data_IF_139693323955
#
_entry.id   IF_139693323955
#
_cell.length_a   1.000
_cell.length_b   1.000
_cell.length_c   1.000
_cell.angle_alpha   90.00
_cell.angle_beta   90.00
_cell.angle_gamma   90.00
#
_symmetry.space_group_name_H-M   'P 1'
#
loop_
_entity.id
_entity.type
_entity.pdbx_description
1 polymer ?
#
# COMPACT_ATOMS: atom_id res chain seq x y z
N UNK A 1 14.57 -6.81 -6.16
CA UNK A 1 14.00 -6.23 -4.95
C UNK A 1 13.12 -5.74 -4.30
N UNK A 2 13.02 -4.71 -4.17
CA UNK A 2 11.61 -4.10 -4.26
C UNK A 2 10.47 -5.06 -4.49
N UNK A 3 10.12 -5.50 -4.93
CA UNK A 3 8.83 -6.26 -5.42
C UNK A 3 8.46 -7.72 -4.79
N UNK A 4 10.01 -8.36 -4.64
CA UNK A 4 10.01 -9.28 -3.83
C UNK A 4 10.13 -9.14 -2.21
N UNK A 5 10.61 -7.95 -1.85
CA UNK A 5 10.06 -7.62 -0.89
C UNK A 5 8.95 -6.91 -0.27
N UNK A 6 7.96 -6.40 -1.21
CA UNK A 6 6.49 -6.31 -0.85
C UNK A 6 6.08 -7.10 -1.36
N UNK A 7 6.08 -8.51 -2.24
CA UNK A 7 5.22 -9.69 -1.96
C UNK A 7 5.24 -10.76 -0.69
N UNK A 8 6.82 -10.50 -0.15
CA UNK A 8 7.31 -11.14 1.26
C UNK A 8 6.04 -10.53 2.31
N UNK A 9 6.11 -9.00 2.45
CA UNK A 9 5.55 -8.37 3.25
C UNK A 9 3.77 -8.50 3.56
N UNK A 10 3.44 -8.31 1.76
CA UNK A 10 2.20 -8.81 1.62
C UNK A 10 1.44 -10.34 1.85
N UNK A 11 2.19 -11.45 1.72
CA UNK A 11 2.06 -12.62 1.88
C UNK A 11 1.79 -12.88 3.58
N UNK A 12 2.59 -12.00 4.25
CA UNK A 12 2.15 -12.54 5.66
C UNK A 12 1.58 -11.50 6.49
N UNK A 13 1.45 -10.29 5.95
CA UNK A 13 0.53 -9.24 6.23
C UNK A 13 -1.20 -9.39 6.13
N UNK A 14 -1.34 -9.65 5.04
CA UNK A 14 -2.85 -10.17 4.84
C UNK A 14 -2.81 -12.02 4.83
N UNK A 15 -3.61 -12.56 5.82
CA UNK A 15 -3.65 -13.95 5.82
C UNK A 15 -5.13 -14.30 4.83
N UNK A 16 -5.98 -13.70 4.70
CA UNK A 16 -7.11 -13.83 4.15
C UNK A 16 -7.73 -13.22 3.18
N UNK A 17 -7.18 -12.27 2.55
CA UNK A 17 -7.15 -11.28 1.93
C UNK A 17 -6.45 -11.53 0.50
N UNK A 18 -7.35 -11.24 -0.41
CA UNK A 18 -6.14 -11.60 -2.21
C UNK A 18 -5.15 -10.67 -2.32
N UNK A 19 -4.78 -9.61 -1.47
CA UNK A 19 -3.42 -8.90 -0.90
C UNK A 19 -2.85 -9.69 -1.63
N UNK A 20 -2.84 -10.84 -0.55
CA UNK A 20 -0.81 -11.69 -0.15
C UNK A 20 -0.77 -12.44 -1.45
N UNK A 21 -1.64 -12.34 -2.29
CA UNK A 21 -0.87 -12.99 -3.73
C UNK A 21 -0.33 -11.83 -4.45
N UNK A 22 0.32 -12.22 -5.60
CA UNK A 22 1.17 -11.37 -6.70
C UNK A 22 -0.14 -10.82 -7.66
N UNK A 23 -0.11 -9.68 -8.21
CA UNK A 23 -1.37 -9.48 -8.66
C UNK A 23 -0.56 -9.37 -10.16
N UNK A 24 0.30 -9.34 -10.77
CA UNK A 24 0.66 -10.37 -11.74
C UNK A 24 1.01 -11.51 -11.85
N UNK A 25 0.91 -12.35 -10.95
CA UNK A 25 0.49 -14.19 -10.95
C UNK A 25 1.79 -14.57 -10.24
N UNK A 26 1.91 -15.77 -9.55
CA UNK A 26 2.99 -16.21 -9.54
C UNK A 26 3.37 -17.45 -11.00
N UNK A 27 4.92 -17.28 -11.19
CA UNK A 27 5.22 -17.70 -12.29
C UNK A 27 4.43 -19.49 -12.28
N UNK A 28 5.04 -20.35 -10.79
CA UNK A 28 4.86 -21.44 -10.52
C UNK A 28 3.48 -21.93 -10.94
N UNK A 29 2.38 -21.27 -10.16
CA UNK A 29 0.88 -21.11 -10.44
C UNK A 29 0.23 -20.83 -11.74
N UNK A 30 0.86 -19.96 -12.38
CA UNK A 30 0.15 -19.65 -13.78
C UNK A 30 0.19 -21.05 -15.03
N UNK A 31 1.10 -21.65 -15.04
CA UNK A 31 1.12 -23.12 -15.84
C UNK A 31 0.00 -24.04 -15.33
N UNK A 32 -0.87 -24.14 -14.12
CA UNK A 32 -1.26 -24.45 -14.17
C UNK A 32 -3.02 -24.22 -14.34
N UNK A 33 -3.31 -22.67 -14.68
CA UNK A 33 -4.41 -22.46 -15.34
C UNK A 33 -4.97 -23.12 -16.33
N UNK A 34 -6.26 -23.32 -16.12
CA UNK A 34 -6.40 -24.16 -17.81
C UNK A 34 -7.45 -22.70 -18.64
N UNK A 35 -7.86 -22.76 -19.64
CA UNK A 35 -8.57 -21.91 -20.24
C UNK A 35 -10.08 -21.72 -19.72
N UNK A 36 -11.13 -22.73 -19.02
CA UNK A 36 -11.93 -22.37 -18.36
C UNK A 36 -12.06 -22.03 -17.27
N UNK A 37 -10.76 -21.73 -16.40
CA UNK A 37 -10.54 -20.74 -14.93
C UNK A 37 -10.35 -19.74 -15.50
N UNK A 38 -9.91 -19.21 -16.39
CA UNK A 38 -9.71 -17.96 -17.03
C UNK A 38 -11.26 -17.30 -17.59
N UNK A 39 -12.04 -17.91 -18.46
CA UNK A 39 -13.21 -17.90 -18.66
C UNK A 39 -14.16 -17.42 -17.33
N UNK A 40 -14.18 -18.20 -16.52
CA UNK A 40 -15.09 -18.75 -15.75
C UNK A 40 -14.81 -16.87 -14.72
N UNK A 41 -13.24 -16.61 -14.30
CA UNK A 41 -13.15 -15.42 -13.52
C UNK A 41 -13.39 -14.41 -14.46
N UNK A 42 -13.12 -14.46 -15.92
CA UNK A 42 -13.87 -12.95 -16.50
C UNK A 42 -15.32 -13.23 -16.23
N UNK A 43 -15.97 -13.96 -16.62
CA UNK A 43 -17.62 -13.87 -16.30
C UNK A 43 -17.86 -13.41 -15.09
N UNK A 44 -17.46 -13.75 -14.37
CA UNK A 44 -17.54 -13.63 -12.43
C UNK A 44 -17.14 -12.06 -12.26
N UNK A 45 -15.97 -11.51 -12.33
CA UNK A 45 -15.39 -10.37 -11.88
C UNK A 45 -15.59 -9.22 -13.35
N UNK A 46 -16.05 -9.26 -14.45
CA UNK A 46 -16.54 -8.54 -15.33
C UNK A 46 -17.67 -8.74 -15.68
N UNK A 47 -18.73 -8.37 -14.90
CA UNK A 47 -20.05 -8.14 -14.88
C UNK A 47 -20.25 -6.73 -15.17
N UNK A 48 -21.35 -6.16 -15.77
CA UNK A 48 -21.38 -5.28 -15.52
C UNK A 48 -22.35 -4.46 -14.39
N UNK A 49 -22.60 -5.60 -13.29
CA UNK A 49 -22.88 -5.24 -12.46
C UNK A 49 -22.13 -4.61 -11.14
N UNK A 50 -21.15 -5.22 -11.76
CA UNK A 50 -19.80 -4.98 -10.78
C UNK A 50 -18.81 -3.44 -11.30
N UNK A 51 -19.87 -3.61 -12.28
CA UNK A 51 -18.54 -2.04 -13.05
C UNK A 51 -19.39 -0.81 -12.52
N UNK A 52 -18.56 0.52 -12.58
CA UNK A 52 -18.85 1.98 -12.55
C UNK A 52 -18.31 2.44 -14.10
N UNK A 53 -19.54 3.17 -15.01
CA UNK A 53 -18.85 3.65 -15.75
C UNK A 53 -18.90 5.31 -15.95
N UNK A 54 -17.80 5.70 -15.96
CA UNK A 54 -17.12 7.11 -15.51
C UNK A 54 -16.83 7.90 -17.19
N UNK A 55 -18.04 8.86 -17.21
CA UNK A 55 -17.41 9.60 -18.16
C UNK A 55 -17.20 11.73 -18.38
N UNK A 56 -15.98 11.37 -18.91
CA UNK A 56 -15.55 13.27 -18.26
C UNK A 56 -15.66 13.95 -19.72
N UNK A 57 -15.93 15.25 -19.99
CA UNK A 57 -16.03 15.94 -21.38
C UNK A 57 -17.32 16.67 -21.30
N UNK A 58 -17.27 17.49 -22.59
CA UNK A 58 -18.50 18.37 -23.28
C UNK A 58 -19.69 17.01 -23.96
N UNK A 59 -19.95 16.32 -23.09
CA UNK A 59 -20.51 15.04 -23.84
C UNK A 59 -22.65 15.28 -23.58
N UNK A 60 -23.05 14.32 -24.00
CA UNK A 60 -24.61 14.40 -23.92
C UNK A 60 -24.73 13.15 -23.02
N UNK A 61 -24.81 13.33 -21.49
CA UNK A 61 -25.03 11.90 -20.73
C UNK A 61 -26.14 11.23 -21.38
N UNK A 62 -27.09 11.50 -21.93
CA UNK A 62 -28.15 10.74 -22.56
C UNK A 62 -27.91 9.73 -23.36
N UNK A 63 -27.33 10.05 -24.66
CA UNK A 63 -26.76 9.72 -25.90
C UNK A 63 -25.16 8.68 -25.07
N UNK A 64 -24.48 9.38 -23.90
CA UNK A 64 -23.56 8.33 -23.33
C UNK A 64 -24.30 6.84 -22.50
N UNK A 65 -25.53 7.07 -22.21
CA UNK A 65 -26.12 5.95 -21.56
C UNK A 65 -26.84 5.18 -22.10
N UNK A 66 -27.56 5.44 -23.53
CA UNK A 66 -28.16 4.41 -24.41
C UNK A 66 -27.10 4.29 -24.85
N UNK A 67 -25.97 4.52 -25.46
CA UNK A 67 -24.68 3.90 -26.28
C UNK A 67 -24.69 2.82 -25.42
N UNK A 68 -24.03 2.90 -23.96
CA UNK A 68 -23.60 1.58 -22.72
C UNK A 68 -25.23 0.93 -22.75
N UNK A 69 -25.76 1.14 -22.71
CA UNK A 69 -27.00 0.52 -22.26
C UNK A 69 -27.15 -0.61 -23.56
N UNK A 70 -27.48 0.03 -25.25
CA UNK A 70 -27.60 -0.83 -26.09
C UNK A 70 -26.32 -2.11 -26.65
N UNK A 71 -24.69 -1.55 -25.96
CA UNK A 71 -23.66 -2.13 -26.59
C UNK A 71 -23.51 -3.41 -25.62
N UNK A 72 -23.74 -3.07 -24.21
CA UNK A 72 -22.98 -3.68 -23.00
C UNK A 72 -24.85 -4.41 -22.21
N UNK A 73 -24.87 -3.46 -21.96
CA UNK A 73 -26.41 -3.39 -20.74
C UNK A 73 -27.12 -4.49 -21.32
N UNK A 74 -28.00 -4.61 -22.39
CA UNK A 74 -28.48 -5.58 -23.01
C UNK A 74 -28.28 -6.68 -23.32
N UNK A 75 -27.10 -7.48 -22.91
CA UNK A 75 -26.41 -8.39 -23.20
C UNK A 75 -26.69 -9.68 -21.87
N UNK A 76 -26.89 -8.66 -20.56
CA UNK A 76 -26.72 -9.07 -19.49
C UNK A 76 -27.97 -9.05 -18.61
N UNK A 77 -28.29 -9.85 -17.92
CA UNK A 77 -28.93 -10.05 -16.91
C UNK A 77 -28.30 -9.19 -15.45
N UNK A 78 -29.20 -8.41 -14.60
CA UNK A 78 -28.88 -7.96 -13.50
C UNK A 78 -28.12 -9.32 -12.34
N UNK A 79 -27.25 -8.99 -11.85
CA UNK A 79 -26.42 -10.09 -10.89
C UNK A 79 -26.04 -9.21 -9.55
N UNK A 80 -26.76 -10.35 -8.38
CA UNK A 80 -26.32 -9.61 -6.52
C UNK A 80 -25.37 -10.31 -6.64
N UNK A 81 -24.12 -10.96 -7.63
CA UNK A 81 -23.71 -11.46 -6.91
C UNK A 81 -21.94 -9.86 -6.52
N UNK A 82 -22.07 -9.69 -5.52
CA UNK A 82 -21.19 -8.82 -4.77
C UNK A 82 -19.21 -9.31 -5.01
N UNK A 83 -18.44 -8.77 -6.28
CA UNK A 83 -17.02 -9.07 -5.87
C UNK A 83 -16.32 -7.87 -5.26
N UNK A 84 -15.60 -8.21 -4.31
CA UNK A 84 -14.96 -7.37 -3.45
C UNK A 84 -14.45 -7.36 -2.22
N UNK A 85 -13.23 -7.55 -2.27
CA UNK A 85 -12.22 -7.64 -1.05
C UNK A 85 -12.69 -7.50 0.31
N UNK A 86 -12.50 -8.43 1.19
CA UNK A 86 -12.84 -7.87 2.51
C UNK A 86 -12.03 -7.48 2.89
N UNK A 87 -11.99 -7.05 4.23
CA UNK A 87 -11.23 -6.24 5.43
C UNK A 87 -10.52 -7.68 5.75
N UNK A 88 -8.65 -7.15 6.02
CA UNK A 88 -8.03 -8.64 6.98
C UNK A 88 -8.02 -8.32 8.29
N UNK A 89 -8.59 -9.76 9.07
CA UNK A 89 -8.49 -9.62 10.27
C UNK A 89 -7.43 -9.62 10.80
N UNK A 90 -7.17 -8.28 12.17
CA UNK A 90 -6.25 -7.90 12.95
C UNK A 90 -5.58 -9.08 13.59
N UNK A 91 -3.81 -8.88 13.07
CA UNK A 91 -2.91 -9.98 13.97
C UNK A 91 -3.54 -9.91 15.76
N UNK A 92 -3.84 -11.12 16.74
CA UNK A 92 -3.73 -10.46 17.95
C UNK A 92 -2.59 -10.47 18.56
N UNK A 93 -1.22 -10.21 18.20
CA UNK A 93 -0.03 -9.72 18.47
C UNK A 93 0.56 -9.46 17.20
N UNK A 94 2.01 -8.81 17.81
CA UNK A 94 3.45 -8.88 16.64
C UNK A 94 3.81 -9.83 16.16
N UNK A 95 3.94 -10.25 14.80
CA UNK A 95 4.55 -11.62 14.04
C UNK A 95 6.04 -11.31 13.96
N UNK A 96 7.17 -11.86 14.14
CA UNK A 96 8.52 -11.42 13.52
C UNK A 96 8.23 -12.63 12.33
N UNK A 97 9.03 -12.42 11.04
CA UNK A 97 8.64 -12.96 10.00
C UNK A 97 10.21 -13.59 9.12
N UNK A 98 11.09 -14.29 8.69
CA UNK A 98 12.50 -14.36 8.29
C UNK A 98 12.04 -14.78 7.02
N UNK A 99 11.85 -14.40 5.88
CA UNK A 99 12.30 -14.80 4.41
C UNK A 99 13.78 -14.24 3.30
N UNK A 100 13.92 -14.86 2.72
CA UNK A 100 15.09 -14.65 1.86
C UNK A 100 14.83 -14.24 0.46
N UNK A 101 15.33 -14.03 0.05
CA UNK A 101 15.10 -13.53 -1.87
C UNK A 101 16.68 -13.62 -2.36
N UNK A 102 16.64 -13.72 -3.19
CA UNK A 102 18.34 -13.72 -4.17
C UNK A 102 18.73 -12.57 -4.55
N UNK A 103 19.95 -12.41 -4.02
CA UNK A 103 20.74 -11.04 -3.95
C UNK A 103 20.87 -10.61 -5.53
N UNK A 104 21.82 -9.62 -5.59
CA UNK A 104 22.33 -8.93 -7.16
C UNK A 104 23.56 -9.66 -6.65
N UNK A 105 24.53 -10.33 -7.63
CA UNK A 105 26.09 -10.47 -7.35
C UNK A 105 27.16 -9.33 -6.56
N UNK A 106 27.06 -9.24 -5.79
CA UNK A 106 28.04 -8.26 -5.00
C UNK A 106 26.97 -7.99 -3.76
N UNK A 107 26.20 -8.25 -3.52
CA UNK A 107 24.74 -7.70 -2.60
C UNK A 107 24.33 -8.70 -1.51
N UNK A 108 25.75 -9.71 -1.04
CA UNK A 108 25.07 -10.92 -0.82
C UNK A 108 24.90 -10.75 0.97
N UNK A 109 25.09 -9.52 1.47
CA UNK A 109 24.93 -9.39 2.76
C UNK A 109 24.33 -8.23 2.81
N UNK A 110 23.16 -7.94 2.14
CA UNK A 110 22.18 -6.87 2.01
C UNK A 110 20.85 -7.39 3.10
N UNK A 111 21.22 -7.33 4.01
CA UNK A 111 19.77 -7.31 4.74
C UNK A 111 18.51 -6.14 4.71
N UNK A 112 17.35 -6.58 4.50
CA UNK A 112 16.18 -5.87 4.87
C UNK A 112 15.24 -6.33 6.04
N UNK A 113 15.07 -5.23 6.93
CA UNK A 113 14.53 -5.34 8.14
C UNK A 113 13.33 -4.48 8.02
N UNK A 114 12.17 -4.11 8.22
CA UNK A 114 10.81 -3.93 7.98
C UNK A 114 9.26 -3.89 8.63
N UNK A 115 9.53 -2.77 9.45
CA UNK A 115 8.26 -3.60 10.30
C UNK A 115 7.12 -2.95 9.41
N UNK A 116 5.39 -3.27 9.33
CA UNK A 116 4.18 -2.44 8.56
C UNK A 116 2.92 -3.22 9.70
N UNK A 117 2.55 -2.64 9.28
CA UNK A 117 1.03 -2.11 9.86
C UNK A 117 -0.28 -2.15 9.16
N UNK A 118 -0.93 -2.74 9.41
CA UNK A 118 -2.04 -2.55 8.77
C UNK A 118 -3.29 -1.46 9.09
N UNK A 119 -3.83 -0.30 8.82
CA UNK A 119 -4.63 0.71 9.16
C UNK A 119 -6.17 0.93 8.75
N UNK A 120 -6.46 1.63 8.51
CA UNK A 120 -8.04 1.68 8.03
C UNK A 120 -8.02 2.20 6.73
N UNK A 121 -9.30 1.26 6.47
CA UNK A 121 -10.04 1.48 5.42
C UNK A 121 -9.26 2.94 4.55
N UNK A 122 -9.07 3.18 3.14
CA UNK A 122 -8.35 3.82 2.26
C UNK A 122 -9.70 4.62 1.65
N UNK A 123 -10.82 4.15 1.62
CA UNK A 123 -12.15 4.87 1.00
C UNK A 123 -12.99 5.76 2.37
N UNK A 124 -12.21 6.02 3.06
CA UNK A 124 -12.93 7.15 4.52
C UNK A 124 -11.95 8.15 4.27
N UNK A 125 -12.17 9.35 3.59
CA UNK A 125 -11.21 10.20 3.16
C UNK A 125 -10.96 11.63 4.45
N UNK A 126 -11.59 11.30 5.41
CA UNK A 126 -11.06 11.82 6.71
C UNK A 126 -10.04 11.10 6.94
N UNK A 127 -9.71 9.77 7.43
CA UNK A 127 -9.21 8.97 7.90
C UNK A 127 -7.46 8.93 7.05
N UNK A 128 -8.00 9.00 5.68
CA UNK A 128 -7.08 8.97 4.60
C UNK A 128 -6.37 10.10 4.76
N UNK A 129 -6.80 11.01 4.78
CA UNK A 129 -6.03 11.93 5.37
C UNK A 129 -5.08 12.68 6.10
N UNK A 130 -5.74 11.99 7.36
CA UNK A 130 -5.21 11.63 8.77
C UNK A 130 -3.92 10.93 9.15
N UNK A 131 -4.30 10.35 7.83
CA UNK A 131 -2.92 9.01 7.65
C UNK A 131 -1.75 9.48 6.76
N UNK A 132 -2.38 10.51 5.52
CA UNK A 132 -1.00 10.55 5.38
C UNK A 132 -0.34 12.23 5.64
N UNK A 133 -1.44 13.11 6.47
CA UNK A 133 -0.49 13.71 7.23
C UNK A 133 0.79 13.52 8.24
N UNK A 134 0.01 12.22 8.91
CA UNK A 134 0.99 11.00 9.55
C UNK A 134 2.18 10.91 8.90
N UNK A 135 1.84 10.01 7.71
CA UNK A 135 2.94 9.67 7.34
C UNK A 135 3.74 10.77 6.74
N UNK A 136 3.35 12.37 6.56
CA UNK A 136 4.18 12.98 5.93
C UNK A 136 5.06 14.04 7.26
N UNK A 137 4.51 13.59 8.45
CA UNK A 137 4.85 14.46 9.56
C UNK A 137 6.49 13.06 9.87
N UNK A 138 6.12 11.90 9.75
CA UNK A 138 7.11 10.95 9.88
C UNK A 138 8.44 11.15 8.95
N UNK A 139 7.97 10.92 7.42
CA UNK A 139 8.85 10.55 6.80
C UNK A 139 8.78 11.95 5.41
N UNK A 140 8.53 13.16 5.49
CA UNK A 140 8.52 13.93 4.03
C UNK A 140 9.55 14.52 3.76
N UNK A 141 10.63 14.73 4.99
CA UNK A 141 12.25 15.05 4.75
C UNK A 141 13.19 14.97 5.84
N UNK A 142 13.85 15.21 5.48
CA UNK A 142 15.42 15.14 6.59
C UNK A 142 15.17 15.32 7.96
N UNK A 143 14.23 15.90 8.10
CA UNK A 143 14.12 16.55 9.75
C UNK A 143 12.94 15.61 10.26
N UNK A 144 12.02 15.16 9.48
CA UNK A 144 11.13 14.24 9.85
C UNK A 144 11.37 13.50 10.88
N UNK A 145 10.92 13.08 11.83
CA UNK A 145 11.51 12.47 13.26
C UNK A 145 11.72 11.15 12.54
N UNK A 146 10.77 10.30 12.37
CA UNK A 146 11.36 8.94 12.07
C UNK A 146 12.07 9.09 10.71
N UNK A 147 11.94 9.49 9.68
CA UNK A 147 13.15 9.68 8.27
C UNK A 147 14.63 10.17 9.29
N UNK A 148 14.54 10.87 9.70
CA UNK A 148 16.14 11.27 10.50
C UNK A 148 16.56 10.16 11.87
N UNK A 149 15.53 9.74 12.06
CA UNK A 149 16.18 8.24 12.66
C UNK A 149 16.66 7.12 12.04
N UNK A 150 16.17 6.40 11.23
CA UNK A 150 16.62 5.97 10.19
C UNK A 150 17.82 6.16 9.51
N UNK A 151 17.46 7.29 8.96
CA UNK A 151 18.92 8.01 8.34
C UNK A 151 20.33 8.39 8.96
N UNK A 152 19.95 8.34 9.66
CA UNK A 152 21.09 9.08 11.03
C UNK A 152 21.68 7.60 11.88
N UNK A 153 20.51 6.26 11.82
CA UNK A 153 21.00 5.15 12.04
C UNK A 153 22.70 4.55 11.56
N UNK A 154 23.15 3.76 12.43
CA UNK A 154 24.49 3.10 11.45
C UNK A 154 24.01 1.81 11.60
N UNK A 155 22.49 0.99 11.71
CA UNK A 155 22.17 0.10 11.85
C UNK A 155 21.79 -0.38 10.17
N UNK A 156 21.74 0.15 9.56
CA UNK A 156 21.50 0.11 7.74
C UNK A 156 22.40 1.07 7.31
N UNK A 157 21.87 1.46 5.44
CA UNK A 157 22.81 2.12 4.36
C UNK A 157 22.10 2.52 4.37
N UNK A 158 20.28 2.61 4.24
CA UNK A 158 19.56 3.60 3.71
C UNK A 158 17.97 3.30 4.47
N UNK A 159 16.94 4.00 4.65
CA UNK A 159 15.66 3.57 4.60
C UNK A 159 15.02 2.90 3.52
N UNK A 160 14.54 1.69 4.13
CA UNK A 160 13.74 0.18 3.58
C UNK A 160 13.17 1.09 1.68
N UNK A 161 13.16 0.71 0.67
CA UNK A 161 11.83 0.97 -0.44
C UNK A 161 10.81 1.04 -0.19
N UNK A 162 10.03 0.35 0.94
CA UNK A 162 8.93 -0.11 1.60
C UNK A 162 8.42 1.35 2.64
N UNK A 163 9.60 2.42 2.84
CA UNK A 163 9.15 2.88 4.12
C UNK A 163 8.02 3.66 3.57
N UNK A 164 7.32 3.92 3.85
CA UNK A 164 5.77 4.94 3.80
C UNK A 164 4.60 4.36 3.81
N UNK A 165 3.85 5.25 3.03
CA UNK A 165 2.02 5.22 3.40
C UNK A 165 2.33 4.48 1.77
N UNK A 166 0.80 3.05 1.65
CA UNK A 166 0.79 2.45 0.79
C UNK A 166 -0.87 2.47 0.90
N UNK A 167 -1.80 3.67 -0.18
CA UNK A 167 -2.83 3.79 -0.34
C UNK A 167 -3.83 3.06 -1.30
N UNK A 168 -2.72 1.80 -1.83
CA UNK A 168 -3.52 1.74 -3.13
C UNK A 168 -4.66 0.41 -3.10
N UNK A 169 -4.68 0.00 -1.46
CA UNK A 169 -5.16 -1.45 -0.93
C UNK A 169 -6.54 -0.95 -0.54
N UNK A 170 -7.53 -2.06 -0.19
CA UNK A 170 -8.78 -1.29 0.58
C UNK A 170 -8.21 -0.88 1.78
N UNK A 171 -7.11 -0.96 2.42
CA UNK A 171 -6.90 -0.85 3.83
C UNK A 171 -5.35 -0.59 3.57
N UNK A 172 -5.21 0.75 4.35
CA UNK A 172 -3.58 1.66 4.40
C UNK A 172 -2.78 0.68 4.74
N UNK A 173 -1.58 0.74 4.57
CA UNK A 173 -0.39 0.12 5.39
C UNK A 173 0.65 0.87 5.17
N UNK A 174 1.22 1.01 6.27
CA UNK A 174 2.53 1.60 6.85
C UNK A 174 3.35 0.62 7.19
N UNK A 175 4.24 1.29 6.58
CA UNK A 175 5.78 0.33 6.64
C UNK A 175 7.51 0.95 6.91
N UNK A 176 7.81 1.21 7.78
CA UNK A 176 8.89 1.66 8.22
C UNK A 176 10.23 0.74 8.26
N UNK A 177 11.37 0.72 8.01
CA UNK A 177 12.47 0.01 7.94
C UNK A 177 13.72 0.26 7.51
N UNK A 178 15.10 -0.09 7.60
CA UNK A 178 16.24 -0.36 6.73
C UNK A 178 16.67 -1.11 5.89
N UNK A 179 17.41 -0.75 4.73
CA UNK A 179 18.29 -1.62 3.89
C UNK A 179 19.37 -1.50 4.15
N UNK A 180 20.03 -2.95 3.89
CA UNK A 180 22.01 -2.76 3.68
C UNK A 180 22.07 -3.35 5.27
N UNK A 181 21.37 -3.71 6.07
CA UNK A 181 21.06 -3.99 7.37
C UNK A 181 22.56 -5.47 7.95
N UNK A 182 23.00 -5.43 8.85
CA UNK A 182 23.70 -6.67 9.22
C UNK A 182 22.51 -7.41 10.18
N UNK A 183 22.07 -8.91 9.44
CA UNK A 183 20.83 -10.18 9.80
C UNK A 183 21.31 -10.05 11.44
N UNK A 184 22.25 -10.12 11.95
CA UNK A 184 22.31 -9.80 13.80
C UNK A 184 21.79 -9.12 14.28
N UNK A 185 21.15 -7.55 13.66
CA UNK A 185 20.61 -6.45 14.21
C UNK A 185 19.64 -6.05 13.85
N UNK A 186 18.53 -7.10 13.55
CA UNK A 186 16.97 -6.84 12.98
C UNK A 186 16.48 -6.20 14.24
N UNK A 187 16.66 -6.64 15.86
CA UNK A 187 16.42 -6.40 17.02
C UNK A 187 16.53 -4.76 17.11
N UNK A 188 17.58 -4.50 16.80
CA UNK A 188 17.91 -3.36 16.70
C UNK A 188 17.72 -2.35 16.08
N UNK A 189 16.53 -2.51 14.71
CA UNK A 189 16.15 -1.87 13.58
C UNK A 189 14.79 -1.71 14.33
N UNK A 190 14.23 -2.86 14.35
CA UNK A 190 13.20 -2.74 15.47
C UNK A 190 12.55 -1.55 16.77
N UNK A 191 13.63 -1.87 17.47
CA UNK A 191 13.48 -0.89 18.78
C UNK A 191 13.80 0.78 18.45
N UNK A 192 14.62 0.63 17.02
CA UNK A 192 15.12 2.41 16.66
C UNK A 192 13.65 3.07 16.36
N UNK A 193 12.84 2.14 15.70
CA UNK A 193 11.79 2.59 15.18
C UNK A 193 10.30 2.99 15.87
N UNK A 194 10.31 1.52 16.84
CA UNK A 194 8.90 1.71 18.39
C UNK A 194 9.70 2.85 18.85
N UNK A 195 10.78 3.57 19.03
CA UNK A 195 11.09 4.02 20.58
C UNK A 195 11.17 5.79 19.77
N UNK A 196 11.44 5.56 18.65
CA UNK A 196 10.93 6.92 17.81
C UNK A 196 9.84 7.41 17.88
N UNK A 197 8.32 5.95 17.13
CA UNK A 197 7.06 6.42 17.79
C UNK A 197 6.85 6.75 18.81
N UNK A 198 7.30 6.27 20.02
CA UNK A 198 6.72 6.21 21.68
C UNK A 198 7.24 7.44 22.03
N UNK A 199 8.55 7.89 21.56
CA UNK A 199 8.69 9.12 21.97
C UNK A 199 7.80 10.09 21.28
N UNK A 200 7.17 9.94 19.83
CA UNK A 200 6.50 10.98 19.66
C UNK A 200 5.00 11.31 20.39
N UNK A 201 4.87 9.69 20.97
CA UNK A 201 3.36 9.18 21.61
C UNK A 201 3.63 10.12 22.71
N UNK A 202 4.46 10.03 23.53
CA UNK A 202 4.91 10.62 24.93
C UNK A 202 4.83 11.98 24.97
N UNK A 203 5.93 12.26 24.00
CA UNK A 203 6.24 13.74 23.46
C UNK A 203 5.63 14.68 23.41
N UNK A 204 4.45 14.54 22.17
CA UNK A 204 3.88 14.66 21.09
C UNK A 204 4.71 15.59 19.83
N UNK A 205 3.72 15.26 18.84
CA UNK A 205 4.65 16.04 17.56
C UNK A 205 4.85 17.32 17.98
N UNK A 206 5.55 17.90 17.61
CA UNK A 206 6.27 19.54 17.32
C UNK A 206 4.76 19.93 16.94
N UNK A 207 4.20 21.48 17.43
CA UNK A 207 2.98 22.10 16.50
C UNK A 207 3.98 22.79 14.89
N UNK A 208 5.02 23.19 15.18
CA UNK A 208 5.37 23.78 14.20
C UNK A 208 5.67 22.79 12.67
N UNK A 209 5.86 21.39 12.94
CA UNK A 209 5.91 20.31 12.05
C UNK A 209 4.65 19.76 11.72
N UNK A 210 3.41 19.99 12.24
CA UNK A 210 2.09 19.54 12.07
C UNK A 210 1.39 20.72 11.19
N UNK A 211 2.00 21.92 11.18
CA UNK A 211 1.65 23.36 10.97
C UNK A 211 2.51 23.22 9.38
N UNK A 212 3.73 22.67 8.77
CA UNK A 212 4.54 22.81 7.74
C UNK A 212 3.59 21.80 7.00
N UNK A 213 3.73 20.59 7.44
CA UNK A 213 3.33 19.39 7.01
C UNK A 213 1.38 19.62 6.56
N UNK A 214 0.99 20.29 7.24
CA UNK A 214 -0.26 20.87 6.52
C UNK A 214 -0.32 21.93 5.43
N UNK A 215 0.13 23.09 5.75
CA UNK A 215 0.31 24.15 4.86
C UNK A 215 0.68 23.34 3.42
N UNK A 216 2.08 22.59 3.31
CA UNK A 216 2.47 21.86 1.96
C UNK A 216 1.59 21.16 1.70
N UNK A 217 0.87 20.37 2.44
CA UNK A 217 -0.33 19.05 1.65
C UNK A 217 -1.28 20.05 0.86
N UNK A 218 -1.46 21.41 1.36
CA UNK A 218 -2.60 22.52 1.18
C UNK A 218 -1.81 22.98 -0.12
N UNK A 219 -0.45 23.47 -0.09
CA UNK A 219 -0.09 24.06 -1.37
C UNK A 219 -0.07 22.65 -2.82
N UNK A 220 0.18 21.14 -2.01
CA UNK A 220 0.49 20.27 -3.50
C UNK A 220 -1.55 20.16 -3.84
N UNK A 221 -2.23 20.11 -3.10
CA UNK A 221 -3.55 20.22 -3.51
C UNK A 221 -4.49 21.04 -3.98
N UNK A 222 -3.51 22.77 -3.77
CA UNK A 222 -4.03 23.82 -5.10
C UNK A 222 -3.28 23.37 -6.16
N UNK A 223 -2.13 23.28 -6.16
CA UNK A 223 -1.27 22.62 -7.10
C UNK A 223 -1.35 21.67 -8.17
N UNK A 224 -2.43 21.01 -8.11
CA UNK A 224 -2.98 19.82 -8.99
C UNK A 224 -3.87 20.51 -10.60
N UNK A 225 -2.07 20.40 -10.92
CA UNK A 225 -2.73 20.65 -12.57
C UNK A 225 -2.68 19.65 -13.40
N UNK A 226 -3.63 18.95 -14.05
CA UNK A 226 -3.99 17.86 -14.72
C UNK A 226 -2.49 17.90 -15.51
N UNK A 227 -2.29 16.38 -15.31
CA UNK A 227 -1.36 16.51 -16.67
C UNK A 227 -2.26 15.85 -17.72
N UNK A 228 -1.30 16.81 -18.67
CA UNK A 228 -2.65 16.69 -19.91
C UNK A 228 -2.00 15.62 -21.02
#
# INVERSE_FOLDING_TARGET
ITSQLWHGMSRHLYSSSTYRHNSSGDPENIIDLSHEDLVNFHKKHYHPSNATFFTFGKLDPVEIQNFIKANVLDSFSPSDEVVGVQNEERLSAPKTISDFYNPQPGDEDNHHVVISWLLNESHNPVELLETYLMSNILLDNSASPLRKALEGSKLGTSPSPLTGLEADQKELVFAAGLEGCVASKHIEVEELILDCLNSLIKDGVPKDLIHSSLHQLEIRQREITGSG
#
